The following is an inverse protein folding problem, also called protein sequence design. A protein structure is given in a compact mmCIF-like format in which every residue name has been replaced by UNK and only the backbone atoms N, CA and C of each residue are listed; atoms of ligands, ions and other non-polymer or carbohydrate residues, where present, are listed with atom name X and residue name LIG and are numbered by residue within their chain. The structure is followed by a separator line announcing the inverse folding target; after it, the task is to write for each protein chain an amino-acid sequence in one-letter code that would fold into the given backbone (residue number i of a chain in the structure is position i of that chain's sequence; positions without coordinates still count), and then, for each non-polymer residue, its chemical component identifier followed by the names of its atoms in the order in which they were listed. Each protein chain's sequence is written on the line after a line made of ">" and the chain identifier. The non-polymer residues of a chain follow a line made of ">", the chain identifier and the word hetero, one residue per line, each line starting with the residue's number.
data_IF_319166705018
#
_entry.id   IF_319166705018
#
_cell.length_a   1.000
_cell.length_b   1.000
_cell.length_c   1.000
_cell.angle_alpha   90.00
_cell.angle_beta   90.00
_cell.angle_gamma   90.00
#
_symmetry.space_group_name_H-M   'P 1'
#
loop_
_entity.id
_entity.type
_entity.pdbx_description
1 polymer ?
#
# COMPACT_ATOMS: atom_id res chain seq x y z
N UNK A 1 16.75 -4.98 2.69
CA UNK A 1 15.74 -4.28 3.64
C UNK A 1 14.51 -4.83 2.93
N UNK A 2 13.59 -5.10 4.01
CA UNK A 2 12.34 -5.47 3.40
C UNK A 2 11.25 -4.56 4.06
N UNK A 3 10.26 -4.08 3.08
CA UNK A 3 9.25 -3.68 3.98
C UNK A 3 8.33 -4.17 3.96
N UNK A 4 6.55 -4.15 4.57
CA UNK A 4 5.74 -5.14 4.30
C UNK A 4 4.28 -3.68 4.28
N UNK A 5 3.26 -3.74 3.30
CA UNK A 5 2.22 -2.99 3.58
C UNK A 5 1.27 -4.38 4.13
N UNK A 6 0.59 -3.71 4.88
CA UNK A 6 -0.86 -4.59 4.99
C UNK A 6 -1.81 -3.97 5.06
N UNK A 7 -3.36 -4.51 4.44
CA UNK A 7 -4.26 -3.99 4.36
C UNK A 7 -5.02 -3.88 5.75
N UNK A 8 -5.69 -3.01 6.28
CA UNK A 8 -6.27 -3.08 7.79
C UNK A 8 -7.46 -2.84 7.63
N UNK A 9 -8.70 -3.96 8.24
CA UNK A 9 -9.60 -4.07 7.80
C UNK A 9 -10.34 -4.25 9.39
N UNK A 10 -10.97 -3.55 9.95
CA UNK A 10 -11.65 -3.17 11.34
C UNK A 10 -9.93 -4.02 12.34
N UNK A 11 -10.11 -4.13 12.89
CA UNK A 11 -8.82 -4.31 13.96
C UNK A 11 -8.32 -5.66 13.66
N UNK A 12 -8.41 -5.91 12.11
CA UNK A 12 -7.10 -7.15 11.44
C UNK A 12 -6.35 -6.35 10.49
N UNK A 13 -5.45 -6.88 10.30
CA UNK A 13 -4.40 -6.51 9.39
C UNK A 13 -4.25 -7.57 8.78
N UNK A 14 -4.02 -8.02 7.18
CA UNK A 14 -4.18 -8.59 6.27
C UNK A 14 -2.81 -8.40 5.31
N UNK A 15 -1.89 -9.22 4.80
CA UNK A 15 -0.41 -9.36 4.44
C UNK A 15 -1.02 -9.91 2.97
N UNK A 16 -1.43 -8.86 2.28
CA UNK A 16 -2.08 -9.14 0.99
C UNK A 16 -1.50 -9.03 -0.44
N UNK A 17 -0.43 -7.83 0.12
CA UNK A 17 0.17 -7.47 -0.83
C UNK A 17 2.10 -7.89 -0.90
N UNK A 18 2.35 -8.05 -2.09
CA UNK A 18 3.90 -8.10 -2.21
C UNK A 18 4.79 -6.99 -2.26
N UNK A 19 5.40 -5.93 -1.56
CA UNK A 19 5.69 -4.66 -1.93
C UNK A 19 6.80 -5.06 -2.49
N UNK A 20 7.10 -4.45 -3.52
CA UNK A 20 8.26 -4.37 -4.51
C UNK A 20 9.15 -2.92 -4.65
N UNK A 21 8.74 -1.95 -3.58
CA UNK A 21 9.19 -0.91 -3.56
C UNK A 21 8.52 0.34 -3.13
N UNK A 22 9.03 1.57 -2.04
CA UNK A 22 8.17 2.36 -1.18
C UNK A 22 9.23 3.04 -1.66
N UNK A 23 8.64 4.49 -2.04
CA UNK A 23 9.51 6.21 -2.49
C UNK A 23 8.85 7.06 -2.70
N UNK A 24 9.66 8.02 -2.28
CA UNK A 24 8.30 9.36 -2.42
C UNK A 24 7.26 9.40 -2.49
N UNK A 25 6.34 8.65 -1.31
CA UNK A 25 5.07 8.48 -0.85
C UNK A 25 4.26 7.78 -1.85
N UNK A 26 4.83 6.70 -2.77
CA UNK A 26 4.41 5.47 -3.38
C UNK A 26 4.61 4.15 -3.09
N UNK A 27 3.65 3.65 -2.70
CA UNK A 27 4.33 2.03 -2.45
C UNK A 27 3.64 1.37 -3.93
N UNK A 28 4.47 0.67 -4.31
CA UNK A 28 3.92 -0.35 -5.73
C UNK A 28 3.91 -1.65 -4.97
N UNK A 29 3.35 -2.50 -5.02
CA UNK A 29 3.01 -3.68 -4.53
C UNK A 29 2.03 -4.56 -5.76
N UNK A 30 2.43 -5.92 -5.73
CA UNK A 30 1.81 -6.52 -6.17
C UNK A 30 0.07 -7.17 -5.63
N UNK A 31 -0.41 -7.21 -5.81
CA UNK A 31 -1.92 -7.54 -5.76
C UNK A 31 -2.84 -8.19 -5.98
N UNK A 32 -2.99 -9.60 -5.82
CA UNK A 32 -4.15 -10.14 -6.07
C UNK A 32 -5.78 -9.66 -5.98
N UNK A 33 -5.75 -8.81 -5.40
CA UNK A 33 -7.03 -7.66 -5.25
C UNK A 33 -7.24 -7.18 -6.29
N UNK A 34 -8.34 -6.42 -7.29
CA UNK A 34 -8.13 -5.69 -8.36
C UNK A 34 -9.39 -4.34 -7.48
N UNK A 35 -8.46 -3.29 -6.79
CA UNK A 35 -8.89 -2.01 -6.54
C UNK A 35 -9.50 -1.12 -7.57
N UNK A 36 -10.03 -0.25 -6.96
CA UNK A 36 -10.63 0.30 -7.88
C UNK A 36 -9.79 1.93 -7.95
N UNK A 37 -9.14 2.66 -9.03
CA UNK A 37 -8.40 3.70 -9.14
C UNK A 37 -9.58 5.19 -8.41
N UNK A 38 -8.52 5.51 -7.32
CA UNK A 38 -9.04 6.25 -6.28
C UNK A 38 -9.75 5.68 -5.05
N UNK A 39 -9.53 4.06 -5.16
CA UNK A 39 -10.15 3.72 -3.84
C UNK A 39 -9.30 4.17 -2.89
N UNK A 40 -9.72 4.08 -1.19
CA UNK A 40 -8.67 4.60 -0.06
C UNK A 40 -8.92 3.23 0.63
N UNK A 41 -7.59 3.22 1.16
CA UNK A 41 -7.64 1.96 1.98
C UNK A 41 -6.84 2.17 3.19
N UNK A 42 -7.05 1.48 4.69
CA UNK A 42 -5.75 1.85 5.75
C UNK A 42 -5.27 0.71 5.60
N UNK A 43 -3.90 1.20 5.38
CA UNK A 43 -3.00 0.51 5.26
C UNK A 43 -1.92 0.44 6.52
N UNK A 44 -1.03 -0.40 6.89
CA UNK A 44 0.13 -0.65 8.00
C UNK A 44 1.10 -0.35 7.29
N UNK A 45 2.13 0.12 7.24
CA UNK A 45 3.81 0.36 6.60
C UNK A 45 4.73 -0.47 7.42
N UNK A 46 5.44 -1.68 7.47
CA UNK A 46 6.76 -2.09 8.49
C UNK A 46 7.84 -2.31 7.49
N UNK A 47 8.21 -0.90 7.78
CA UNK A 47 9.78 -0.59 7.36
C UNK A 47 10.64 -0.73 8.16
N UNK A 48 12.01 -1.23 8.43
CA UNK A 48 13.13 -1.04 9.17
C UNK A 48 12.81 -0.92 10.66
N UNK A 49 11.68 -1.82 10.98
CA UNK A 49 11.93 -1.85 12.06
C UNK A 49 10.76 -1.03 12.89
N UNK A 50 9.99 0.07 11.72
CA UNK A 50 9.30 1.21 12.12
C UNK A 50 7.81 0.32 11.55
N UNK A 51 6.91 0.91 12.33
CA UNK A 51 5.57 0.80 12.02
C UNK A 51 4.62 2.17 11.81
N UNK A 52 3.82 2.02 10.97
CA UNK A 52 3.31 3.21 10.26
C UNK A 52 2.32 2.87 10.41
N UNK A 53 0.63 3.17 10.25
CA UNK A 53 -0.46 3.29 9.75
C UNK A 53 -0.87 4.52 8.99
N UNK A 54 -1.47 4.24 8.04
CA UNK A 54 -1.42 5.36 7.55
C UNK A 54 -3.07 5.23 6.43
N UNK A 55 -3.50 6.36 5.94
CA UNK A 55 -4.45 5.95 4.54
C UNK A 55 -3.32 6.19 2.80
N UNK A 56 -4.08 5.04 2.42
CA UNK A 56 -3.68 4.98 0.86
C UNK A 56 -4.42 5.04 -0.37
N UNK A 57 -4.19 5.42 -1.15
CA UNK A 57 -5.31 5.40 -2.49
C UNK A 57 -4.24 4.98 -3.51
N UNK A 58 -5.66 4.39 -4.09
CA UNK A 58 -5.09 3.47 -5.62
C UNK A 58 -4.98 4.45 -6.27
N UNK A 59 -3.67 4.50 -7.06
CA UNK A 59 -3.24 5.48 -7.90
C UNK A 59 -3.56 4.99 -9.39
N UNK A 60 -2.90 3.69 -9.45
CA UNK A 60 -3.44 3.09 -10.43
C UNK A 60 -2.55 1.49 -10.62
N UNK A 61 -2.76 0.84 -11.76
CA UNK A 61 -2.50 -0.16 -12.17
C UNK A 61 -1.47 -0.50 -13.37
N UNK A 62 -0.15 -1.03 -13.59
CA UNK A 62 0.68 -0.97 -14.21
C UNK A 62 0.96 -2.58 -14.80
N UNK A 63 1.02 -3.15 -15.93
CA UNK A 63 1.81 -4.35 -16.08
C UNK A 63 0.40 -4.96 -16.73
N UNK A 64 1.02 -6.21 -17.35
CA UNK A 64 -0.48 -7.20 -17.73
C UNK A 64 -1.65 -8.07 -16.64
N UNK A 65 -2.06 -8.20 -16.38
CA UNK A 65 -2.86 -8.81 -15.83
C UNK A 65 -2.52 -10.19 -15.09
N UNK A 66 -1.50 -10.62 -15.37
CA UNK A 66 -1.09 -11.86 -14.65
C UNK A 66 -0.10 -11.32 -13.94
N UNK A 67 0.52 -9.96 -14.22
CA UNK A 67 1.79 -9.22 -13.32
C UNK A 67 1.75 -8.21 -13.16
N UNK A 68 0.19 -7.71 -12.70
CA UNK A 68 -0.12 -6.40 -12.30
C UNK A 68 0.06 -5.88 -11.18
N UNK A 69 1.23 -4.54 -11.00
CA UNK A 69 1.52 -3.94 -9.92
C UNK A 69 0.69 -2.78 -9.54
N UNK A 70 0.35 -2.33 -8.60
CA UNK A 70 -0.62 -1.51 -7.75
C UNK A 70 -0.33 -0.22 -7.61
N UNK A 71 -0.41 0.77 -7.95
CA UNK A 71 0.79 1.94 -7.11
C UNK A 71 -0.56 2.40 -6.17
N UNK A 72 0.65 2.57 -5.15
CA UNK A 72 -0.19 3.05 -3.57
C UNK A 72 -0.14 4.32 -3.13
N UNK A 73 -0.71 5.50 -3.53
CA UNK A 73 -0.51 6.78 -2.93
C UNK A 73 -0.42 6.77 -1.46
N UNK A 74 -0.03 7.22 -0.50
CA UNK A 74 0.07 6.97 1.00
C UNK A 74 0.49 8.44 1.43
N UNK A 75 -0.67 8.69 1.72
CA UNK A 75 -1.70 9.50 2.39
C UNK A 75 -1.03 9.75 4.21
N UNK A 76 -0.21 10.63 4.06
CA UNK A 76 0.17 10.77 5.58
C UNK A 76 -0.40 11.69 6.51
N UNK A 77 -1.31 11.58 7.28
CA UNK A 77 -2.30 12.32 7.61
C UNK A 77 -1.44 13.18 9.11
N UNK A 78 -0.53 12.28 9.44
CA UNK A 78 0.47 13.20 10.24
C UNK A 78 0.84 14.24 10.34
N UNK A 79 1.30 14.46 8.92
CA UNK A 79 2.19 15.86 8.45
C UNK A 79 1.18 16.62 8.19
N UNK A 80 -0.06 16.71 8.04
CA UNK A 80 -0.69 17.75 7.90
C UNK A 80 -0.53 18.99 9.09
N UNK A 81 -0.45 19.83 9.01
CA UNK A 81 -0.52 20.83 9.76
C UNK A 81 -1.00 22.29 9.36
#
# INVERSE_FOLDING_TARGET
>A
MSGRVLVIDGDRAHDVFGVLGIADGVARVRSPLLFEIGEELSVRIEQDGNVTEMTARVRGHLGPADARVTELELLDDAVKK
#
